data_IF_946541771633
#
_entry.id   IF_946541771633
#
_cell.length_a   1.000
_cell.length_b   1.000
_cell.length_c   1.000
_cell.angle_alpha   90.00
_cell.angle_beta   90.00
_cell.angle_gamma   90.00
#
_symmetry.space_group_name_H-M   'P 1'
#
loop_
_entity.id
_entity.type
_entity.pdbx_description
1 polymer ?
#
# COMPACT_ATOMS: atom_id res chain seq x y z
N UNK A 1 -30.37 8.06 11.20
CA UNK A 1 -28.97 8.07 10.56
C UNK A 1 -29.10 7.24 9.70
N UNK A 2 -29.18 6.85 8.59
CA UNK A 2 -28.71 6.03 7.35
C UNK A 2 -27.53 6.30 6.80
N UNK A 3 -26.91 5.20 6.27
CA UNK A 3 -25.51 5.49 5.54
C UNK A 3 -26.43 5.79 3.87
N UNK A 4 -25.95 6.98 3.73
CA UNK A 4 -26.16 6.84 2.13
C UNK A 4 -25.45 6.49 1.10
N UNK A 5 -24.10 6.38 1.08
CA UNK A 5 -23.22 5.39 0.27
C UNK A 5 -22.00 4.99 0.95
N UNK A 6 -21.91 3.39 0.36
CA UNK A 6 -20.80 3.14 0.48
C UNK A 6 -20.01 2.84 -0.52
N UNK A 7 -18.75 3.43 -0.51
CA UNK A 7 -17.38 3.09 -1.74
C UNK A 7 -16.46 1.94 -1.56
N UNK A 8 -17.08 1.24 -2.26
CA UNK A 8 -16.27 -0.51 -2.65
C UNK A 8 -15.06 -0.21 -3.34
N UNK A 9 -14.15 0.74 -2.93
CA UNK A 9 -13.58 1.09 -3.85
C UNK A 9 -12.13 -0.59 -4.08
N UNK A 10 -11.76 -1.36 -3.15
CA UNK A 10 -11.09 -2.19 -2.68
C UNK A 10 -11.58 -3.46 -4.03
N UNK A 11 -12.41 -3.91 -4.06
CA UNK A 11 -12.79 -4.63 -4.79
C UNK A 11 -12.41 -4.22 -6.29
N UNK A 12 -13.07 -2.69 -6.74
CA UNK A 12 -13.24 -2.23 -7.97
C UNK A 12 -11.29 -2.01 -8.55
N UNK A 13 -10.36 -1.98 -7.75
CA UNK A 13 -8.63 -1.42 -7.66
C UNK A 13 -8.29 -3.14 -7.44
N UNK A 14 -8.78 -4.08 -7.11
CA UNK A 14 -8.38 -5.50 -7.63
C UNK A 14 -8.39 -6.30 -8.82
N UNK A 15 -9.82 -5.80 -8.89
CA UNK A 15 -10.01 -6.14 -10.27
C UNK A 15 -9.48 -4.97 -11.71
N UNK A 16 -8.64 -4.06 -11.42
CA UNK A 16 -7.77 -3.00 -12.30
C UNK A 16 -6.85 -3.43 -12.46
N UNK A 17 -5.90 -3.82 -11.26
CA UNK A 17 -4.70 -4.86 -11.16
C UNK A 17 -4.66 -5.96 -11.40
N UNK A 18 -5.58 -7.07 -11.76
CA UNK A 18 -5.93 -8.12 -12.33
C UNK A 18 -5.10 -8.90 -11.48
N UNK A 19 -4.94 -8.76 -10.05
CA UNK A 19 -4.05 -9.38 -9.13
C UNK A 19 -4.10 -10.87 -9.02
N UNK A 20 -5.70 -11.18 -9.79
CA UNK A 20 -5.23 -13.08 -9.84
C UNK A 20 -4.17 -13.78 -11.19
N UNK A 21 -3.95 -12.83 -12.22
CA UNK A 21 -3.34 -13.25 -13.54
C UNK A 21 -1.99 -13.52 -12.64
N UNK A 22 -1.45 -14.30 -13.00
CA UNK A 22 0.29 -14.51 -13.34
C UNK A 22 0.92 -13.04 -13.87
N UNK A 23 0.97 -13.03 -14.82
CA UNK A 23 1.18 -11.81 -15.59
C UNK A 23 1.31 -10.22 -14.45
N UNK A 24 0.42 -10.46 -14.31
CA UNK A 24 0.58 -9.13 -13.20
C UNK A 24 0.86 -8.79 -11.92
N UNK A 25 1.83 -10.39 -11.93
CA UNK A 25 2.81 -10.28 -10.56
C UNK A 25 3.81 -9.68 -11.02
N UNK A 26 4.09 -8.85 -10.25
CA UNK A 26 5.68 -7.72 -10.78
C UNK A 26 6.29 -8.06 -9.86
N UNK A 27 7.49 -8.05 -9.77
CA UNK A 27 8.57 -8.18 -8.49
C UNK A 27 9.09 -7.25 -7.63
N UNK A 28 8.90 -7.29 -6.43
CA UNK A 28 8.62 -6.54 -5.42
C UNK A 28 9.68 -5.09 -5.14
N UNK A 29 10.58 -4.99 -6.19
CA UNK A 29 11.56 -3.75 -6.46
C UNK A 29 10.97 -3.40 -7.79
N UNK A 30 9.86 -3.83 -8.13
CA UNK A 30 9.07 -3.29 -9.48
C UNK A 30 8.38 -1.78 -9.40
N UNK A 31 8.20 -2.08 -8.11
CA UNK A 31 6.89 -0.59 -7.83
C UNK A 31 7.63 0.21 -6.32
N UNK A 32 7.68 1.33 -5.79
CA UNK A 32 8.17 2.02 -4.76
C UNK A 32 7.89 1.22 -3.86
N UNK A 33 8.46 0.98 -2.46
CA UNK A 33 7.77 0.87 -1.30
C UNK A 33 6.98 2.00 -0.54
N UNK A 34 6.08 1.63 0.66
CA UNK A 34 4.94 2.52 1.32
C UNK A 34 5.78 3.38 1.75
N UNK A 35 6.78 3.13 2.47
CA UNK A 35 7.93 4.14 2.91
C UNK A 35 8.57 5.34 1.79
N UNK A 36 8.68 4.82 0.30
CA UNK A 36 8.94 5.56 -0.58
C UNK A 36 7.95 6.81 -1.21
N UNK A 37 6.63 5.89 -1.39
CA UNK A 37 5.81 6.66 -1.37
C UNK A 37 5.44 7.57 -0.60
N UNK A 38 5.45 7.10 0.92
CA UNK A 38 4.83 8.37 1.92
C UNK A 38 6.39 9.80 2.17
N UNK A 39 7.72 8.80 2.29
CA UNK A 39 8.40 10.05 2.30
C UNK A 39 8.20 11.43 0.86
N UNK A 40 8.36 10.82 -0.23
CA UNK A 40 8.09 11.77 -1.29
C UNK A 40 6.68 12.39 -1.56
N UNK A 41 5.58 11.72 -1.17
CA UNK A 41 4.45 12.77 -0.46
C UNK A 41 4.49 13.57 0.57
N UNK A 42 5.70 13.30 1.51
CA UNK A 42 5.72 14.26 2.71
C UNK A 42 7.00 15.72 2.40
N UNK A 43 7.53 15.08 1.59
CA UNK A 43 8.84 16.00 1.12
C UNK A 43 9.99 15.07 2.04
N UNK A 44 10.09 14.07 2.80
CA UNK A 44 10.81 13.47 3.39
C UNK A 44 11.83 12.66 2.49
N UNK A 45 13.01 12.04 3.46
CA UNK A 45 14.39 11.78 3.11
C UNK A 45 14.25 10.61 2.97
N UNK A 46 15.12 9.24 1.99
CA UNK A 46 15.03 8.24 1.83
C UNK A 46 15.62 7.47 2.97
N UNK A 47 16.32 8.50 4.10
CA UNK A 47 16.13 7.56 6.06
C UNK A 47 15.01 7.12 5.99
N UNK A 48 13.99 8.89 5.88
CA UNK A 48 12.59 8.38 6.37
C UNK A 48 11.84 7.30 5.77
N UNK A 49 12.03 6.84 4.41
CA UNK A 49 11.85 5.76 3.46
C UNK A 49 11.70 4.70 4.16
N UNK A 50 12.57 4.31 4.42
CA UNK A 50 13.44 3.10 5.26
C UNK A 50 12.91 2.85 6.63
N UNK A 51 12.61 4.33 7.48
CA UNK A 51 12.20 3.70 9.04
C UNK A 51 10.56 3.77 8.67
N UNK A 52 10.17 4.75 7.70
CA UNK A 52 8.28 4.15 7.34
C UNK A 52 8.50 2.73 6.80
N UNK A 53 8.98 2.14 6.25
CA UNK A 53 8.66 0.53 5.99
C UNK A 53 9.39 -0.31 6.91
N UNK A 54 10.18 -0.44 8.01
CA UNK A 54 10.55 -1.19 9.01
C UNK A 54 9.25 -0.68 10.23
N UNK A 55 8.78 0.43 10.49
CA UNK A 55 7.65 0.62 11.25
C UNK A 55 6.08 -0.14 10.84
N UNK A 56 6.00 0.21 9.20
CA UNK A 56 4.92 -0.68 8.31
C UNK A 56 4.83 -1.82 8.83
N UNK A 57 6.45 -2.88 7.97
CA UNK A 57 6.07 -3.94 8.81
C UNK A 57 6.17 -4.52 9.84
N UNK A 58 6.40 -3.87 10.72
CA UNK A 58 6.16 -4.06 12.17
C UNK A 58 4.85 -4.13 12.80
N UNK A 59 4.30 -2.84 12.47
CA UNK A 59 2.67 -2.56 12.63
C UNK A 59 1.72 -3.92 11.68
N UNK A 60 2.14 -4.28 10.37
CA UNK A 60 1.47 -5.36 10.12
C UNK A 60 1.54 -6.69 10.46
N UNK A 61 2.44 -6.61 11.71
CA UNK A 61 2.54 -8.27 12.00
C UNK A 61 2.32 -8.02 13.53
N UNK A 62 1.83 -6.51 14.11
CA UNK A 62 1.51 -6.82 15.55
C UNK A 62 -0.03 -7.07 15.71
N UNK A 63 -0.19 -5.19 14.76
CA UNK A 63 -1.30 -5.04 14.90
C UNK A 63 -2.69 -4.41 13.64
N UNK A 64 -2.24 -5.97 13.18
CA UNK A 64 -3.33 -6.11 11.68
C UNK A 64 -4.86 -7.17 11.90
N UNK A 65 -5.02 -7.82 13.14
CA UNK A 65 -5.54 -8.32 13.96
C UNK A 65 -5.79 -8.35 15.47
#
# INVERSE_FOLDING_TARGET
>A
MAVEQVLFHCGKAINRARLWAPEARLARDAVPSIGAMKATLSGGSAADAARLDADYQEAVRKDLY
#
